data_IF_899004113825
#
_entry.id   IF_899004113825
#
_cell.length_a   1.000
_cell.length_b   1.000
_cell.length_c   1.000
_cell.angle_alpha   90.00
_cell.angle_beta   90.00
_cell.angle_gamma   90.00
#
_symmetry.space_group_name_H-M   'P 1'
#
loop_
_entity.id
_entity.type
_entity.pdbx_description
1 polymer ?
#
# COMPACT_ATOMS: atom_id res chain seq x y z
N UNK A 1 -41.47 38.00 -9.00
CA UNK A 1 -41.18 37.70 -7.95
C UNK A 1 -41.01 35.93 -7.53
N UNK A 2 -39.27 35.54 -7.89
CA UNK A 2 -38.97 34.30 -7.87
C UNK A 2 -37.56 34.51 -8.38
N UNK A 3 -36.29 34.83 -7.83
CA UNK A 3 -35.23 35.15 -7.57
C UNK A 3 -34.74 33.69 -8.18
N UNK A 4 -33.88 32.95 -9.23
CA UNK A 4 -33.33 32.30 -9.81
C UNK A 4 -32.15 32.08 -8.42
N UNK A 5 -32.13 31.40 -7.46
CA UNK A 5 -30.80 31.13 -6.73
C UNK A 5 -29.78 30.58 -7.72
N UNK A 6 -28.20 31.72 -7.40
CA UNK A 6 -27.34 31.27 -8.08
C UNK A 6 -26.83 29.99 -7.45
N UNK A 7 -26.56 28.50 -8.49
CA UNK A 7 -25.83 27.56 -7.98
C UNK A 7 -24.04 28.53 -7.68
N UNK A 8 -24.00 28.09 -6.34
CA UNK A 8 -22.89 28.12 -5.89
C UNK A 8 -21.84 27.08 -6.46
N UNK A 9 -21.16 27.91 -7.43
CA UNK A 9 -19.89 26.70 -8.14
C UNK A 9 -19.21 26.80 -7.25
N UNK A 10 -18.66 25.66 -5.96
CA UNK A 10 -18.21 25.65 -5.29
C UNK A 10 -16.38 24.88 -6.01
N UNK A 11 -15.96 25.88 -7.05
CA UNK A 11 -14.43 25.73 -7.91
C UNK A 11 -13.82 25.52 -6.66
N UNK A 12 -13.11 23.91 -6.56
CA UNK A 12 -12.66 23.35 -5.34
C UNK A 12 -11.21 23.72 -6.17
N UNK A 13 -10.37 24.74 -5.22
CA UNK A 13 -9.28 25.59 -5.60
C UNK A 13 -7.89 24.53 -5.72
N UNK A 14 -7.47 23.91 -7.43
CA UNK A 14 -7.14 23.50 -7.52
C UNK A 14 -5.24 23.51 -7.66
N UNK A 15 -5.52 25.37 -7.20
CA UNK A 15 -4.07 25.76 -7.90
C UNK A 15 -2.94 25.91 -6.92
N UNK A 16 -3.22 25.20 -5.96
CA UNK A 16 -2.51 24.91 -5.07
C UNK A 16 -0.66 24.41 -5.43
N UNK A 17 0.49 24.58 -5.07
CA UNK A 17 1.37 24.33 -5.89
C UNK A 17 1.92 23.31 -4.87
N UNK A 18 2.27 21.92 -4.90
CA UNK A 18 3.11 21.20 -4.01
C UNK A 18 4.30 20.97 -4.11
N UNK A 19 5.32 21.52 -2.94
CA UNK A 19 6.46 21.81 -3.10
C UNK A 19 7.76 20.34 -2.38
N UNK A 20 8.27 19.52 -2.78
CA UNK A 20 8.83 18.20 -2.74
C UNK A 20 10.18 19.36 -1.83
N UNK A 21 10.89 18.46 -1.47
CA UNK A 21 11.78 18.53 -0.57
C UNK A 21 12.38 17.43 0.39
N UNK A 22 14.04 17.25 0.80
CA UNK A 22 14.17 16.94 1.24
C UNK A 22 15.31 17.22 2.81
N UNK A 23 14.06 17.50 3.85
CA UNK A 23 14.71 17.68 5.15
C UNK A 23 15.94 17.01 5.76
N UNK A 24 16.79 17.53 5.95
CA UNK A 24 17.73 16.82 7.05
C UNK A 24 17.02 16.48 8.54
N UNK A 25 17.29 16.18 8.83
CA UNK A 25 16.58 15.42 10.38
C UNK A 25 18.17 14.84 11.39
N UNK A 26 17.71 15.69 12.84
CA UNK A 26 19.31 14.54 13.64
C UNK A 26 18.92 13.28 13.67
N UNK A 27 19.82 12.40 14.08
CA UNK A 27 20.14 11.09 14.27
C UNK A 27 20.22 9.97 13.50
N UNK A 28 20.24 9.26 13.58
CA UNK A 28 20.53 7.85 12.86
C UNK A 28 19.13 7.08 12.22
N UNK A 29 18.88 7.53 10.94
CA UNK A 29 17.61 7.41 10.01
C UNK A 29 17.47 5.75 10.12
N UNK A 30 16.71 5.02 9.78
CA UNK A 30 16.66 3.73 9.61
C UNK A 30 17.24 2.79 8.22
N UNK A 31 17.71 1.92 8.06
CA UNK A 31 18.76 1.30 7.41
C UNK A 31 17.37 1.46 5.89
N UNK A 32 18.22 1.62 4.31
CA UNK A 32 16.98 1.18 3.26
C UNK A 32 16.04 0.01 3.67
N UNK A 33 14.70 0.21 3.11
CA UNK A 33 14.02 -0.70 3.49
C UNK A 33 12.44 -0.30 2.59
N UNK A 34 11.84 -1.37 1.75
CA UNK A 34 10.75 -1.31 1.30
C UNK A 34 9.87 -2.56 2.41
N UNK A 35 8.24 -2.20 2.02
CA UNK A 35 7.18 -3.37 2.54
C UNK A 35 7.10 -2.85 4.13
N UNK A 36 7.52 -1.38 4.37
CA UNK A 36 7.86 -1.33 6.13
C UNK A 36 6.08 -0.77 6.47
N UNK A 37 6.10 -0.84 7.80
CA UNK A 37 4.93 0.09 8.21
C UNK A 37 5.17 1.25 8.98
N UNK A 38 4.64 2.41 8.63
CA UNK A 38 4.69 3.59 9.49
C UNK A 38 3.00 4.08 9.88
N UNK A 39 3.36 4.37 11.11
CA UNK A 39 2.22 5.28 11.57
C UNK A 39 2.25 6.77 12.00
N UNK A 40 1.24 7.73 12.67
CA UNK A 40 1.51 8.34 13.09
C UNK A 40 0.82 8.01 14.79
N UNK A 41 1.70 8.13 15.61
CA UNK A 41 1.15 8.39 17.10
C UNK A 41 1.25 9.52 17.40
N UNK A 42 0.59 10.54 17.97
CA UNK A 42 0.79 12.02 18.50
C UNK A 42 1.85 12.58 17.32
N UNK A 43 3.21 13.10 18.02
CA UNK A 43 3.85 13.68 17.08
C UNK A 43 5.06 12.90 16.81
N UNK A 44 5.06 11.68 16.61
CA UNK A 44 5.84 10.63 16.37
C UNK A 44 5.38 9.46 15.14
N UNK A 45 6.23 9.74 14.14
CA UNK A 45 6.06 8.82 13.07
C UNK A 45 7.09 7.37 13.84
N UNK A 46 6.36 6.02 13.59
CA UNK A 46 6.52 5.24 14.51
C UNK A 46 6.83 4.13 13.20
N UNK A 47 7.95 3.70 12.60
CA UNK A 47 8.26 2.90 11.79
C UNK A 47 8.62 1.14 12.23
N UNK A 48 7.90 0.34 11.69
CA UNK A 48 8.34 -1.12 11.82
C UNK A 48 8.99 -1.86 10.84
N UNK A 49 9.59 -2.78 10.82
CA UNK A 49 10.18 -4.11 9.93
C UNK A 49 10.62 -3.59 8.15
N UNK A 50 10.27 -4.40 7.61
CA UNK A 50 10.44 -4.24 5.94
C UNK A 50 11.82 -5.02 5.98
N UNK A 51 12.05 -4.50 4.44
CA UNK A 51 13.11 -5.47 4.10
C UNK A 51 13.92 -4.82 3.02
N UNK A 52 15.18 -5.24 2.45
CA UNK A 52 16.19 -4.83 1.92
C UNK A 52 17.13 -6.06 0.89
N UNK A 53 17.51 -5.61 -0.11
CA UNK A 53 18.90 -7.13 -0.78
C UNK A 53 19.88 -6.62 -0.21
N UNK A 54 20.62 -7.08 0.59
CA UNK A 54 21.40 -7.27 1.52
C UNK A 54 23.46 -7.54 0.73
N UNK A 55 23.12 -7.77 -0.37
CA UNK A 55 24.68 -8.22 -1.02
C UNK A 55 23.83 -9.55 -0.97
N UNK A 56 25.79 -10.52 -1.95
CA UNK A 56 25.50 -11.79 -1.94
C UNK A 56 24.35 -12.46 -2.44
N UNK A 57 23.64 -11.83 -2.85
CA UNK A 57 22.25 -12.71 -3.25
C UNK A 57 21.23 -13.03 -2.29
N UNK A 58 21.07 -12.10 -1.62
CA UNK A 58 20.04 -12.83 -0.26
C UNK A 58 19.49 -11.45 0.12
N UNK A 59 17.88 -11.53 0.42
CA UNK A 59 17.44 -10.47 1.07
C UNK A 59 17.43 -10.24 2.73
N UNK A 60 17.32 -9.28 3.15
CA UNK A 60 17.47 -9.10 4.74
C UNK A 60 16.30 -8.30 5.26
N UNK A 61 16.02 -9.19 6.03
CA UNK A 61 14.25 -8.91 6.69
C UNK A 61 14.38 -8.17 8.17
N UNK A 62 13.41 -7.19 8.22
CA UNK A 62 13.37 -6.65 9.30
C UNK A 62 12.42 -6.69 10.37
N UNK A 63 13.01 -6.55 12.19
CA UNK A 63 11.58 -6.20 12.50
C UNK A 63 12.72 -5.03 13.90
N UNK A 64 12.79 -4.13 13.81
CA UNK A 64 13.46 -2.93 14.46
C UNK A 64 12.17 -2.15 14.25
N UNK A 65 12.49 -1.35 15.09
CA UNK A 65 11.46 -0.11 15.44
C UNK A 65 12.30 1.11 15.54
N UNK A 66 11.53 2.06 14.85
CA UNK A 66 12.23 3.35 15.07
C UNK A 66 11.22 4.60 15.11
N UNK A 67 11.68 5.59 15.82
CA UNK A 67 10.82 6.84 15.99
C UNK A 67 11.42 8.02 14.95
N UNK A 68 10.93 8.65 14.45
CA UNK A 68 10.87 10.25 13.95
C UNK A 68 10.18 10.45 14.94
N UNK A 69 10.77 11.70 15.52
CA UNK A 69 10.25 12.48 16.36
C UNK A 69 9.55 14.21 15.95
N UNK A 70 8.59 14.42 15.35
CA UNK A 70 8.39 15.50 14.41
C UNK A 70 8.76 16.99 15.34
N UNK A 71 8.46 16.70 16.62
CA UNK A 71 9.52 17.79 17.03
C UNK A 71 10.01 18.13 17.33
N UNK A 72 11.14 17.52 17.53
CA UNK A 72 12.88 17.54 17.80
C UNK A 72 13.15 17.09 16.40
N UNK A 73 12.49 17.17 15.14
CA UNK A 73 13.06 16.46 14.22
C UNK A 73 14.15 15.38 13.49
N UNK A 74 14.09 14.67 14.83
CA UNK A 74 15.14 13.65 14.77
C UNK A 74 14.74 12.19 14.86
N UNK A 75 16.02 11.46 14.76
CA UNK A 75 15.05 9.67 14.44
C UNK A 75 16.17 8.74 15.48
N UNK A 76 15.30 8.33 16.11
CA UNK A 76 15.54 7.51 17.07
C UNK A 76 15.79 5.67 17.00
N UNK A 77 16.55 4.62 16.69
CA UNK A 77 15.83 3.40 16.87
C UNK A 77 15.21 3.44 18.50
N UNK A 78 14.11 2.66 18.59
CA UNK A 78 13.84 2.05 20.03
C UNK A 78 14.10 0.81 20.14
N UNK A 79 14.67 0.90 21.50
CA UNK A 79 14.66 -0.67 22.07
C UNK A 79 13.72 -1.21 22.67
N UNK A 80 12.44 -1.87 21.89
CA UNK A 80 11.49 -2.22 22.69
C UNK A 80 11.71 -3.74 23.63
N UNK A 81 10.81 -3.58 24.92
CA UNK A 81 10.90 -4.79 25.52
C UNK A 81 10.09 -5.90 24.92
N UNK A 82 9.79 -7.28 25.56
CA UNK A 82 9.16 -8.36 25.09
C UNK A 82 9.68 -8.99 23.80
N UNK A 83 9.07 -9.87 23.53
CA UNK A 83 9.18 -10.80 22.13
C UNK A 83 8.89 -10.40 21.00
N UNK A 84 9.39 -9.26 20.07
CA UNK A 84 8.76 -9.01 18.85
C UNK A 84 8.21 -9.92 17.66
N UNK A 85 7.71 -9.33 16.52
CA UNK A 85 7.24 -10.10 15.69
C UNK A 85 8.79 -10.44 15.26
N UNK A 86 8.92 -11.89 14.00
CA UNK A 86 9.86 -11.94 13.67
C UNK A 86 9.93 -11.21 12.50
N UNK A 87 11.27 -11.09 11.87
CA UNK A 87 11.58 -9.86 10.80
C UNK A 87 10.64 -10.57 9.63
N UNK A 88 9.82 -9.45 9.05
CA UNK A 88 8.74 -9.25 8.35
C UNK A 88 8.56 -8.07 7.45
N UNK A 89 8.30 -8.61 6.04
CA UNK A 89 7.81 -7.53 5.29
C UNK A 89 6.56 -7.21 4.54
N UNK A 90 5.62 -6.34 4.13
CA UNK A 90 4.08 -6.39 3.57
C UNK A 90 3.63 -7.06 4.81
N UNK A 91 3.45 -6.56 5.88
CA UNK A 91 2.48 -6.83 6.97
C UNK A 91 1.73 -5.59 7.05
N UNK A 92 0.77 -5.50 7.89
CA UNK A 92 -0.08 -4.30 7.76
C UNK A 92 -0.16 -4.24 9.39
N UNK A 93 0.03 -2.89 9.55
CA UNK A 93 0.16 -2.23 11.04
C UNK A 93 -0.87 -1.16 11.27
N UNK A 94 -1.29 -1.08 12.41
CA UNK A 94 -2.47 -0.23 12.56
C UNK A 94 -2.80 0.34 14.24
N UNK A 95 -2.60 1.96 14.34
CA UNK A 95 -2.91 2.15 15.78
C UNK A 95 -4.36 2.32 16.32
N UNK A 96 -4.65 1.32 17.55
CA UNK A 96 -5.57 1.54 17.97
C UNK A 96 -5.44 2.00 19.63
N UNK A 97 -6.10 3.01 19.73
CA UNK A 97 -5.51 3.73 21.39
C UNK A 97 -3.89 4.17 21.46
N UNK A 98 -2.87 3.60 22.20
CA UNK A 98 -1.89 3.52 22.37
C UNK A 98 -1.13 2.01 22.18
N UNK A 99 -1.88 1.44 21.14
CA UNK A 99 -1.39 0.06 21.02
C UNK A 99 -1.39 -0.01 19.07
N UNK A 100 0.05 -0.56 18.61
CA UNK A 100 0.15 -0.63 17.49
C UNK A 100 -0.02 -1.85 17.24
N UNK A 101 -1.16 -2.29 16.52
CA UNK A 101 -1.24 -4.05 16.12
C UNK A 101 -0.53 -4.40 14.56
N UNK A 102 0.29 -5.01 14.85
CA UNK A 102 0.98 -5.79 13.75
C UNK A 102 -0.06 -7.29 13.57
N UNK A 103 -0.44 -7.31 11.81
CA UNK A 103 -0.66 -8.83 11.34
C UNK A 103 0.00 -9.27 9.96
N UNK A 104 0.47 -10.63 9.88
CA UNK A 104 0.65 -11.15 8.88
C UNK A 104 2.10 -10.66 8.81
N UNK A 105 2.25 -10.66 6.83
CA UNK A 105 3.51 -10.23 6.39
C UNK A 105 4.35 -11.78 6.06
N UNK A 106 5.63 -11.30 5.11
CA UNK A 106 6.36 -12.41 5.05
C UNK A 106 7.20 -11.89 5.53
N UNK A 107 8.70 -13.36 5.91
CA UNK A 107 9.62 -13.31 6.34
C UNK A 107 10.80 -13.83 5.40
N UNK A 108 11.85 -14.53 6.13
CA UNK A 108 13.18 -15.08 5.28
C UNK A 108 12.57 -16.52 4.88
N UNK A 109 13.08 -16.86 4.28
CA UNK A 109 12.75 -18.64 3.05
C UNK A 109 11.73 -18.65 2.81
N UNK A 110 10.51 -17.55 2.52
CA UNK A 110 9.46 -17.78 2.21
C UNK A 110 8.69 -17.73 3.27
N UNK A 111 9.00 -17.61 4.67
CA UNK A 111 7.85 -17.85 5.65
C UNK A 111 7.15 -17.32 5.53
N UNK A 112 5.34 -17.24 5.44
CA UNK A 112 4.37 -16.26 5.81
C UNK A 112 3.64 -16.49 7.42
N UNK A 113 3.08 -15.37 7.77
CA UNK A 113 2.89 -15.02 8.78
C UNK A 113 1.29 -14.85 9.12
N UNK A 114 0.74 -15.68 9.98
CA UNK A 114 -0.56 -15.53 10.64
C UNK A 114 -0.63 -14.88 11.90
N UNK A 115 0.19 -14.86 12.26
CA UNK A 115 0.40 -14.20 13.70
C UNK A 115 -0.32 -12.87 14.01
N UNK A 116 -0.42 -12.43 15.16
CA UNK A 116 -0.67 -11.24 15.03
C UNK A 116 -0.01 -10.62 16.63
N UNK A 117 0.54 -9.13 16.89
CA UNK A 117 1.36 -8.86 17.87
C UNK A 117 0.59 -7.38 17.99
N UNK A 118 0.70 -6.87 19.09
CA UNK A 118 0.75 -5.04 19.67
C UNK A 118 2.18 -4.98 20.37
N UNK A 119 2.35 -3.82 19.60
CA UNK A 119 3.46 -3.36 20.61
C UNK A 119 2.65 -2.08 21.24
N UNK A 120 2.81 -2.21 22.70
CA UNK A 120 2.48 -0.75 23.53
C UNK A 120 3.01 0.33 23.40
N UNK A 121 2.95 1.87 23.09
CA UNK A 121 3.58 2.61 22.72
C UNK A 121 3.92 3.54 24.13
N UNK A 122 3.46 3.43 25.09
CA UNK A 122 3.86 3.65 26.24
C UNK A 122 4.79 3.44 26.94
N UNK A 123 4.69 1.96 26.93
CA UNK A 123 5.94 1.14 27.77
C UNK A 123 6.70 0.66 26.85
N UNK A 124 7.08 0.90 25.73
CA UNK A 124 7.43 0.40 24.47
C UNK A 124 7.96 -1.09 24.37
N UNK A 125 6.80 -2.23 25.12
CA UNK A 125 6.68 -3.22 24.82
C UNK A 125 5.58 -4.30 23.86
N UNK A 126 6.48 -5.14 23.49
CA UNK A 126 5.54 -6.51 22.23
C UNK A 126 4.48 -7.32 23.04
N UNK A 127 3.56 -7.72 22.92
CA UNK A 127 2.76 -8.40 23.36
C UNK A 127 2.64 -9.38 22.16
N UNK A 128 2.30 -10.94 22.10
CA UNK A 128 1.42 -11.58 21.17
C UNK A 128 -0.02 -11.47 21.56
N UNK A 129 -0.86 -11.54 20.00
CA UNK A 129 -1.89 -11.96 20.30
C UNK A 129 -2.75 -12.76 20.06
N UNK A 130 -3.26 -13.77 21.42
CA UNK A 130 -3.85 -15.26 20.86
C UNK A 130 -5.08 -14.87 20.68
N UNK A 131 -5.70 -15.98 20.10
CA UNK A 131 -7.34 -15.88 19.78
C UNK A 131 -7.62 -17.43 19.46
N UNK A 132 -9.03 -17.77 19.67
CA UNK A 132 -9.38 -19.13 19.45
C UNK A 132 -10.46 -19.12 18.23
N UNK A 133 -11.08 -18.16 18.23
CA UNK A 133 -12.00 -18.26 16.81
C UNK A 133 -11.26 -18.52 15.58
N UNK A 134 -12.36 -18.52 14.36
CA UNK A 134 -11.89 -18.96 12.85
C UNK A 134 -11.25 -17.29 12.44
N UNK A 135 -10.10 -17.29 11.77
CA UNK A 135 -9.14 -16.19 11.63
C UNK A 135 -8.78 -16.06 9.85
N UNK A 136 -8.18 -15.04 9.20
CA UNK A 136 -7.71 -14.93 8.07
C UNK A 136 -6.17 -15.95 8.01
N UNK A 137 -6.42 -16.66 6.90
CA UNK A 137 -5.05 -17.56 6.64
C UNK A 137 -3.81 -16.54 6.69
N UNK A 138 -2.87 -16.95 6.63
CA UNK A 138 -1.25 -16.21 6.11
C UNK A 138 -1.41 -15.76 5.19
N UNK A 139 -0.75 -14.35 4.91
CA UNK A 139 -0.98 -13.43 3.95
C UNK A 139 0.26 -12.36 4.07
N UNK A 140 0.12 -11.99 3.23
CA UNK A 140 1.02 -10.40 2.98
C UNK A 140 0.34 -9.64 2.00
N UNK A 141 1.05 -8.26 1.98
CA UNK A 141 0.40 -6.98 1.31
C UNK A 141 -1.12 -6.44 1.29
N UNK A 142 -2.28 -7.32 2.01
CA UNK A 142 -3.45 -7.40 2.47
C UNK A 142 -3.31 -5.89 3.21
N UNK A 143 -4.39 -5.01 3.54
CA UNK A 143 -4.70 -3.82 3.69
C UNK A 143 -5.58 -4.28 5.26
N UNK A 144 -4.93 -3.23 6.15
CA UNK A 144 -5.80 -2.94 7.15
C UNK A 144 -5.89 -1.12 7.59
N UNK A 145 -6.95 -1.02 8.58
CA UNK A 145 -6.76 -0.28 9.25
C UNK A 145 -8.02 -0.17 10.34
N UNK A 146 -8.39 0.72 11.29
CA UNK A 146 -9.29 0.95 12.35
C UNK A 146 -10.30 1.32 11.87
N UNK A 147 -11.85 0.96 12.66
CA UNK A 147 -12.32 1.37 12.72
C UNK A 147 -13.29 1.59 13.96
N UNK A 148 -13.43 2.37 14.99
CA UNK A 148 -13.57 2.61 16.13
C UNK A 148 -12.53 1.71 16.84
N UNK A 149 -12.62 1.12 17.74
CA UNK A 149 -11.77 -0.35 18.37
C UNK A 149 -11.47 -1.78 17.46
N UNK A 150 -11.72 -1.61 16.38
CA UNK A 150 -11.55 -2.82 15.14
C UNK A 150 -11.32 -2.40 14.63
N UNK A 151 -10.31 -3.53 13.96
CA UNK A 151 -9.33 -3.65 12.93
C UNK A 151 -9.90 -4.59 11.85
N UNK A 152 -10.11 -3.94 10.42
CA UNK A 152 -10.75 -4.34 9.56
C UNK A 152 -9.56 -4.88 8.55
N UNK A 153 -9.24 -5.74 7.78
CA UNK A 153 -8.53 -6.59 6.60
C UNK A 153 -9.46 -6.85 5.49
N UNK A 154 -8.51 -6.38 4.49
CA UNK A 154 -9.15 -7.20 3.43
C UNK A 154 -8.23 -7.67 2.68
N UNK A 155 -8.47 -8.55 1.78
CA UNK A 155 -7.31 -8.91 0.70
C UNK A 155 -5.81 -10.03 0.88
N UNK A 156 -5.35 -9.34 0.24
CA UNK A 156 -3.46 -9.87 0.51
C UNK A 156 -3.14 -11.28 -0.31
N UNK A 157 -1.86 -11.35 -0.16
CA UNK A 157 -1.34 -13.03 -0.96
C UNK A 157 -0.96 -13.66 -0.22
N UNK A 158 -1.60 -15.33 -0.36
CA UNK A 158 -0.29 -16.39 -0.20
C UNK A 158 -0.03 -17.19 -1.40
N UNK A 159 1.26 -17.22 -1.92
CA UNK A 159 1.80 -18.57 -2.52
C UNK A 159 1.05 -20.20 -1.96
N UNK A 160 0.65 -20.44 -2.38
CA UNK A 160 0.31 -21.75 -2.10
C UNK A 160 1.63 -22.81 -1.86
N UNK A 161 2.36 -23.35 -1.25
CA UNK A 161 3.11 -24.12 -1.26
C UNK A 161 2.96 -25.60 -1.73
N UNK A 162 3.46 -26.73 -2.27
CA UNK A 162 3.67 -27.32 -3.10
C UNK A 162 2.87 -28.68 -2.28
N UNK A 163 3.08 -28.44 -1.06
CA UNK A 163 3.39 -29.24 0.59
C UNK A 163 1.94 -28.82 0.96
N UNK A 164 1.43 -27.47 0.85
CA UNK A 164 0.31 -27.39 2.22
C UNK A 164 -0.86 -27.93 1.34
N UNK A 165 -1.26 -28.79 0.22
CA UNK A 165 -2.37 -29.34 -0.38
C UNK A 165 -3.49 -29.55 1.11
N UNK A 166 -3.90 -29.16 1.41
CA UNK A 166 -5.22 -29.29 2.63
C UNK A 166 -6.07 -28.31 1.88
N UNK A 167 -6.79 -28.14 0.81
CA UNK A 167 -8.59 -28.48 0.98
C UNK A 167 -9.05 -28.95 -0.65
N UNK A 168 -8.58 -28.46 -1.24
CA UNK A 168 -9.32 -28.00 -2.66
C UNK A 168 -8.46 -28.22 -3.73
N UNK A 169 -7.72 -29.73 -4.20
CA UNK A 169 -6.89 -30.08 -5.22
C UNK A 169 -7.72 -30.82 -5.89
N UNK A 170 -8.46 -31.37 -6.83
CA UNK A 170 -9.19 -32.42 -7.37
C UNK A 170 -8.12 -33.23 -7.92
N UNK A 171 -8.12 -34.23 -7.62
CA UNK A 171 -7.41 -35.24 -8.66
C UNK A 171 -7.64 -35.87 -9.59
N UNK A 172 -6.29 -36.02 -10.73
CA UNK A 172 -6.63 -36.96 -11.75
C UNK A 172 -7.42 -38.44 -11.67
N UNK A 173 -7.39 -39.13 -13.07
CA UNK A 173 -7.86 -40.31 -13.30
C UNK A 173 -6.79 -41.33 -12.69
N UNK A 174 -5.70 -40.68 -12.42
CA UNK A 174 -4.28 -41.53 -12.08
C UNK A 174 -3.09 -41.26 -10.82
N UNK A 175 -3.77 -40.94 -10.16
CA UNK A 175 -3.71 -40.86 -8.46
C UNK A 175 -2.27 -39.69 -8.43
N UNK A 176 -1.51 -39.29 -9.46
CA UNK A 176 -0.27 -38.23 -9.28
C UNK A 176 -1.08 -36.84 -8.75
N UNK A 177 -0.73 -36.39 -8.26
CA UNK A 177 -1.29 -35.38 -7.46
C UNK A 177 -0.05 -34.45 -7.67
N UNK A 178 -0.93 -33.21 -9.45
CA UNK A 178 0.06 -31.90 -9.58
C UNK A 178 -0.64 -30.43 -8.65
N UNK A 179 0.68 -30.16 -8.38
CA UNK A 179 1.02 -28.79 -7.92
C UNK A 179 -0.08 -27.98 -9.46
N UNK A 180 -0.76 -27.46 -9.02
CA UNK A 180 -1.27 -26.45 -9.86
C UNK A 180 -1.11 -25.33 -10.30
N UNK A 181 -0.16 -24.75 -9.84
CA UNK A 181 0.64 -23.55 -9.76
C UNK A 181 0.15 -22.57 -9.03
N UNK A 182 -1.04 -22.77 -8.02
CA UNK A 182 -2.14 -21.71 -7.61
C UNK A 182 -1.65 -20.91 -6.47
N UNK A 183 -1.25 -20.06 -6.90
CA UNK A 183 -1.20 -18.92 -5.72
C UNK A 183 -2.47 -18.47 -5.51
N UNK A 184 -2.65 -17.69 -4.31
CA UNK A 184 -3.83 -17.28 -3.60
C UNK A 184 -4.06 -16.14 -3.53
N UNK A 185 -4.76 -15.18 -4.57
CA UNK A 185 -4.80 -13.55 -3.80
C UNK A 185 -6.26 -13.85 -3.17
N UNK A 186 -6.32 -13.14 -2.20
CA UNK A 186 -7.48 -12.81 -1.25
C UNK A 186 -8.45 -11.89 -1.47
N UNK A 187 -9.69 -11.98 -1.75
CA UNK A 187 -10.79 -11.11 -1.53
C UNK A 187 -11.29 -11.24 -0.03
N UNK A 188 -11.32 -12.02 0.45
CA UNK A 188 -12.05 -11.78 1.87
C UNK A 188 -11.98 -10.57 2.82
N UNK A 189 -12.75 -10.08 3.52
CA UNK A 189 -13.06 -9.31 4.76
C UNK A 189 -13.11 -9.66 5.96
N UNK A 190 -12.22 -9.68 7.07
CA UNK A 190 -11.92 -9.70 8.13
C UNK A 190 -12.08 -8.65 9.30
N UNK A 191 -12.73 -8.59 10.43
CA UNK A 191 -12.68 -8.32 11.35
C UNK A 191 -11.89 -8.56 12.68
N UNK A 192 -11.18 -7.70 13.51
CA UNK A 192 -10.81 -8.44 14.47
C UNK A 192 -11.24 -7.43 15.41
N UNK A 193 -11.93 -8.14 16.62
CA UNK A 193 -12.29 -6.95 17.86
C UNK A 193 -10.71 -6.98 19.41
N UNK A 194 -10.85 -5.59 18.76
CA UNK A 194 -9.54 -5.44 19.77
C UNK A 194 -9.50 -5.49 21.50
N UNK A 195 -10.95 -6.08 21.97
CA UNK A 195 -11.08 -5.67 23.17
C UNK A 195 -11.68 -7.30 23.22
N UNK A 196 -12.52 -8.00 22.80
CA UNK A 196 -12.27 -9.65 23.01
C UNK A 196 -11.27 -10.22 22.12
N UNK A 197 -10.42 -9.70 21.68
CA UNK A 197 -9.34 -10.50 20.80
C UNK A 197 -9.55 -11.89 19.70
N UNK A 198 -10.70 -11.26 19.08
CA UNK A 198 -11.56 -11.93 18.72
C UNK A 198 -11.74 -11.50 16.61
N UNK A 199 -11.76 -12.75 16.16
CA UNK A 199 -11.78 -12.65 14.52
C UNK A 199 -13.37 -12.88 14.07
N UNK A 200 -13.72 -12.27 13.28
CA UNK A 200 -15.03 -12.20 13.12
C UNK A 200 -15.22 -12.46 11.34
N UNK A 201 -16.29 -12.81 10.70
CA UNK A 201 -16.20 -12.87 9.49
C UNK A 201 -17.30 -12.26 8.79
N UNK A 202 -17.30 -11.20 8.48
CA UNK A 202 -18.69 -10.15 8.67
C UNK A 202 -19.39 -10.87 7.17
N UNK A 203 -20.68 -10.71 7.48
CA UNK A 203 -21.38 -11.16 6.10
C UNK A 203 -21.37 -9.83 5.50
N UNK A 204 -20.96 -9.58 4.02
CA UNK A 204 -20.84 -8.71 3.00
C UNK A 204 -22.19 -8.99 2.28
N UNK A 205 -22.59 -7.42 1.62
CA UNK A 205 -23.32 -7.22 0.56
C UNK A 205 -22.86 -6.32 -0.61
N UNK A 206 -23.48 -6.11 -1.70
CA UNK A 206 -22.96 -5.76 -3.21
C UNK A 206 -21.91 -6.46 -3.72
N UNK A 207 -21.11 -5.45 -4.17
CA UNK A 207 -20.17 -6.35 -5.08
C UNK A 207 -18.50 -5.73 -4.88
N UNK A 208 -17.82 -7.02 -4.25
CA UNK A 208 -16.75 -6.58 -3.93
C UNK A 208 -15.68 -6.41 -4.73
N UNK A 209 -14.59 -5.99 -4.50
CA UNK A 209 -13.73 -5.77 -5.52
C UNK A 209 -12.92 -7.22 -5.90
N UNK A 210 -12.40 -7.61 -6.99
CA UNK A 210 -11.58 -8.47 -7.22
C UNK A 210 -10.56 -8.90 -6.14
N UNK A 211 -10.26 -9.89 -6.20
CA UNK A 211 -8.81 -10.43 -5.25
C UNK A 211 -7.81 -9.60 -5.65
N UNK A 212 -6.72 -8.70 -4.74
CA UNK A 212 -6.12 -7.66 -4.24
C UNK A 212 -4.99 -8.03 -3.46
N UNK A 213 -3.73 -7.75 -3.96
CA UNK A 213 -2.77 -7.30 -2.60
C UNK A 213 -2.10 -6.10 -3.10
N UNK A 214 -1.67 -5.60 -2.16
CA UNK A 214 -1.05 -4.04 -2.47
C UNK A 214 -1.59 -2.96 -2.62
N UNK A 215 -2.44 -3.11 -2.37
CA UNK A 215 -3.85 -2.20 -2.59
C UNK A 215 -3.81 -1.01 -1.05
N UNK A 216 -4.45 0.05 -1.13
CA UNK A 216 -4.74 0.72 0.17
C UNK A 216 -6.30 0.67 0.42
N UNK A 217 -6.07 0.96 1.88
CA UNK A 217 -7.53 0.90 2.46
C UNK A 217 -7.49 2.72 3.22
N UNK A 218 -8.77 3.47 3.07
CA UNK A 218 -8.49 4.88 3.94
C UNK A 218 -10.06 5.21 4.56
N UNK A 219 -9.94 5.24 6.05
CA UNK A 219 -11.20 5.57 6.61
C UNK A 219 -11.98 7.00 5.99
N UNK A 220 -12.94 7.09 5.75
CA UNK A 220 -14.29 8.04 5.32
C UNK A 220 -14.52 8.82 6.81
N UNK A 221 -14.65 10.10 6.81
CA UNK A 221 -15.27 10.55 7.75
C UNK A 221 -17.05 10.08 7.76
N UNK A 222 -17.51 10.05 6.69
CA UNK A 222 -18.96 9.22 6.61
C UNK A 222 -19.24 7.62 7.21
N UNK A 223 -17.67 7.63 7.84
CA UNK A 223 -17.63 5.92 8.09
C UNK A 223 -17.50 4.80 7.36
N UNK A 224 -17.25 5.30 5.70
CA UNK A 224 -17.48 4.38 4.55
C UNK A 224 -15.79 4.23 4.68
N UNK A 225 -15.24 3.01 4.39
CA UNK A 225 -13.74 2.51 4.53
C UNK A 225 -13.83 2.21 2.72
N UNK A 226 -12.64 3.04 2.17
CA UNK A 226 -12.25 3.44 0.67
C UNK A 226 -11.45 2.70 0.01
N UNK A 227 -11.29 1.60 -1.06
CA UNK A 227 -10.20 1.13 -1.50
C UNK A 227 -10.24 1.24 -2.44
N UNK A 228 -8.45 1.45 -3.05
CA UNK A 228 -8.06 1.47 -3.76
C UNK A 228 -6.88 0.61 -4.72
N UNK A 229 -6.61 0.56 -5.71
CA UNK A 229 -5.64 -0.06 -6.58
C UNK A 229 -5.64 -1.18 -6.29
N UNK A 230 -4.21 -1.50 -6.16
CA UNK A 230 -3.71 -3.14 -6.32
C UNK A 230 -3.65 -4.35 -7.35
N UNK A 231 -2.91 -4.94 -7.16
CA UNK A 231 -2.87 -6.19 -8.03
C UNK A 231 -3.09 -7.37 -7.80
N UNK A 232 -3.68 -8.37 -8.95
CA UNK A 232 -4.03 -9.77 -8.59
C UNK A 232 -2.82 -10.77 -9.79
N UNK A 233 -2.84 -11.86 -8.89
CA UNK A 233 -2.21 -12.96 -9.63
C UNK A 233 -3.34 -13.63 -9.98
N UNK A 234 -3.71 -13.74 -11.30
CA UNK A 234 -4.21 -15.02 -11.58
C UNK A 234 -3.53 -16.12 -12.32
N UNK A 235 -4.30 -17.73 -12.07
CA UNK A 235 -3.27 -18.53 -12.84
C UNK A 235 -4.47 -19.56 -13.14
N UNK A 236 -4.59 -19.05 -14.91
CA UNK A 236 -4.94 -19.61 -15.59
C UNK A 236 -5.18 -21.04 -15.77
N UNK A 237 -6.27 -21.81 -15.83
CA UNK A 237 -6.81 -23.26 -16.23
C UNK A 237 -5.35 -24.38 -17.44
N UNK A 238 -4.93 -23.10 -17.79
CA UNK A 238 -3.65 -23.60 -18.54
C UNK A 238 -2.26 -24.04 -18.22
N UNK A 239 -2.15 -23.12 -17.05
CA UNK A 239 -0.73 -22.67 -16.32
C UNK A 239 -0.30 -21.40 -16.63
N UNK A 240 -0.59 -20.60 -17.42
CA UNK A 240 -0.60 -19.21 -17.51
C UNK A 240 -0.37 -18.24 -16.39
N UNK A 241 0.26 -17.19 -16.32
CA UNK A 241 0.11 -16.73 -15.02
C UNK A 241 0.00 -15.07 -15.00
N UNK A 242 -1.46 -15.08 -15.31
CA UNK A 242 -1.73 -13.16 -15.75
C UNK A 242 -1.94 -12.82 -14.60
N UNK A 243 -1.17 -11.25 -14.73
CA UNK A 243 -1.33 -10.37 -13.58
C UNK A 243 -1.96 -9.14 -14.00
N UNK A 244 -3.01 -8.49 -13.11
CA UNK A 244 -3.87 -7.36 -13.51
C UNK A 244 -3.47 -6.36 -12.66
N UNK A 245 -3.57 -5.05 -12.86
CA UNK A 245 -2.97 -3.82 -11.54
C UNK A 245 -4.53 -3.08 -12.01
N UNK A 246 -5.13 -3.34 -10.66
CA UNK A 246 -6.12 -2.04 -10.83
C UNK A 246 -6.43 -1.04 -10.49
N UNK A 247 -6.87 0.02 -11.16
CA UNK A 247 -7.13 1.37 -10.83
C UNK A 247 -8.31 1.94 -10.30
N UNK A 248 -9.42 0.61 -9.86
CA UNK A 248 -10.97 1.13 -8.92
C UNK A 248 -10.96 1.36 -8.19
N UNK A 249 -11.82 2.12 -7.59
CA UNK A 249 -12.04 2.92 -6.37
C UNK A 249 -13.45 1.89 -5.85
N UNK A 250 -13.40 1.00 -4.74
CA UNK A 250 -14.94 1.18 -3.63
C UNK A 250 -14.82 1.95 -2.55
N UNK A 251 -15.85 1.36 -2.34
CA UNK A 251 -16.12 1.86 -1.05
C UNK A 251 -16.79 0.47 -0.09
N UNK A 252 -16.95 0.60 1.24
CA UNK A 252 -17.33 -0.45 2.40
C UNK A 252 -18.05 0.33 3.08
N UNK A 253 -19.60 0.77 3.08
CA UNK A 253 -20.23 1.06 4.58
C UNK A 253 -19.92 0.16 5.39
N UNK A 254 -19.33 0.81 6.66
CA UNK A 254 -18.87 0.00 7.51
C UNK A 254 -20.27 -0.42 9.02
N UNK A 255 -21.24 -0.15 8.88
CA UNK A 255 -22.31 -0.33 9.80
C UNK A 255 -23.32 -1.07 8.40
N UNK A 256 -23.65 -1.27 7.68
CA UNK A 256 -24.11 -2.01 6.71
C UNK A 256 -23.16 -3.38 6.14
N UNK A 257 -21.85 -3.12 6.31
CA UNK A 257 -21.40 -4.00 5.37
C UNK A 257 -21.51 -4.28 3.90
N UNK A 258 -21.78 -3.27 2.98
CA UNK A 258 -22.33 -3.07 1.68
C UNK A 258 -21.32 -2.47 0.94
N UNK A 259 -20.93 -3.43 -0.28
CA UNK A 259 -19.89 -2.76 -0.64
C UNK A 259 -20.50 -2.07 -2.23
N UNK A 260 -20.06 -0.69 -2.71
CA UNK A 260 -19.98 -0.16 -3.57
C UNK A 260 -19.31 0.27 -4.53
N UNK A 261 -19.29 0.67 -6.10
CA UNK A 261 -18.15 1.00 -7.21
C UNK A 261 -18.69 2.49 -7.52
N UNK A 262 -18.20 3.65 -6.91
CA UNK A 262 -18.58 4.82 -7.41
C UNK A 262 -17.72 5.20 -8.72
N UNK A 263 -18.62 5.75 -9.23
CA UNK A 263 -17.83 5.92 -10.64
C UNK A 263 -16.83 7.24 -10.90
N UNK A 264 -15.28 7.33 -10.88
CA UNK A 264 -14.46 8.10 -10.92
C UNK A 264 -14.52 8.64 -12.15
N UNK A 265 -13.49 9.89 -12.06
CA UNK A 265 -13.85 10.89 -13.15
C UNK A 265 -12.54 11.78 -13.38
N UNK A 266 -12.03 12.47 -14.33
CA UNK A 266 -10.81 13.22 -13.96
C UNK A 266 -9.49 12.66 -14.54
N UNK A 267 -8.33 12.82 -14.00
CA UNK A 267 -6.67 12.37 -14.44
C UNK A 267 -6.72 10.92 -13.61
N UNK A 268 -7.16 10.09 -13.48
CA UNK A 268 -6.86 9.22 -12.57
C UNK A 268 -5.37 8.36 -12.62
N UNK A 269 -4.86 7.87 -11.92
CA UNK A 269 -3.62 7.27 -12.01
C UNK A 269 -4.12 6.09 -12.69
N UNK A 270 -2.72 5.51 -13.20
CA UNK A 270 -2.78 3.75 -13.56
C UNK A 270 -3.04 2.92 -12.69
N UNK A 271 -3.21 1.85 -13.04
CA UNK A 271 -3.06 0.71 -11.59
C UNK A 271 -2.16 0.51 -11.09
N UNK A 272 -1.68 0.33 -10.28
CA UNK A 272 -0.45 0.36 -9.62
C UNK A 272 -0.80 -0.97 -8.15
N UNK A 273 0.26 -1.69 -7.48
CA UNK A 273 0.41 -1.33 -6.56
C UNK A 273 1.57 -1.31 -5.58
N UNK A 274 1.34 -0.90 -4.41
CA UNK A 274 2.45 -0.22 -3.61
C UNK A 274 2.76 0.79 -3.31
N UNK A 275 1.53 1.57 -3.88
CA UNK A 275 1.28 2.63 -3.76
C UNK A 275 1.11 3.27 -2.59
N UNK A 276 1.10 3.89 -1.66
CA UNK A 276 0.26 4.41 -0.47
C UNK A 276 -0.48 5.70 -0.70
N UNK A 277 -1.30 5.85 0.13
CA UNK A 277 -2.82 6.82 0.74
C UNK A 277 -2.71 7.29 1.63
N UNK A 278 -2.52 8.36 1.93
CA UNK A 278 -3.46 9.36 3.03
C UNK A 278 -3.99 10.58 2.92
N UNK A 279 -4.90 10.22 3.57
CA UNK A 279 -6.48 10.94 3.83
C UNK A 279 -6.55 12.19 4.43
N UNK A 280 -6.58 13.40 4.11
CA UNK A 280 -6.71 14.62 4.94
C UNK A 280 -8.26 15.45 4.32
N UNK A 281 -9.44 15.53 5.56
CA UNK A 281 -10.13 15.70 4.90
C UNK A 281 -11.11 15.03 3.88
N UNK A 282 -11.66 15.67 2.79
CA UNK A 282 -11.98 15.20 1.37
C UNK A 282 -11.38 15.27 0.71
N UNK A 283 -9.53 14.96 1.07
CA UNK A 283 -8.59 14.96 -0.08
C UNK A 283 -7.54 13.19 -0.11
N UNK A 284 -8.27 12.25 -0.53
CA UNK A 284 -7.21 11.14 -0.54
C UNK A 284 -6.00 11.37 -1.58
N UNK A 285 -4.94 11.74 -0.74
CA UNK A 285 -3.43 12.08 -1.76
C UNK A 285 -2.83 10.00 -2.00
N UNK A 286 -2.41 10.29 -3.29
CA UNK A 286 -2.17 8.53 -3.46
C UNK A 286 -0.46 9.00 -4.53
N UNK A 287 0.41 8.00 -3.73
CA UNK A 287 1.35 8.70 -4.33
C UNK A 287 2.45 6.85 -4.44
N UNK A 288 2.83 7.55 -6.07
CA UNK A 288 3.74 6.45 -6.27
C UNK A 288 3.32 4.99 -6.70
N UNK A 289 3.99 3.57 -6.63
CA UNK A 289 3.45 2.56 -6.73
C UNK A 289 4.09 1.65 -7.88
N UNK A 290 3.82 0.45 -8.46
CA UNK A 290 3.93 0.11 -9.42
C UNK A 290 3.17 -0.56 -10.80
N UNK A 291 3.41 -0.10 -11.83
CA UNK A 291 2.27 -0.43 -12.86
C UNK A 291 2.43 -1.59 -14.28
N UNK A 292 3.39 -1.98 -13.85
CA UNK A 292 3.90 -3.21 -14.93
C UNK A 292 4.45 -2.78 -15.77
N UNK A 293 4.13 -1.47 -16.47
CA UNK A 293 4.21 -1.13 -17.91
C UNK A 293 5.84 -0.27 -17.88
N UNK A 294 6.35 -0.39 -19.17
CA UNK A 294 7.53 0.04 -19.39
C UNK A 294 7.48 1.92 -19.41
N UNK A 295 6.30 2.19 -19.21
CA UNK A 295 5.54 4.00 -19.17
C UNK A 295 6.21 3.95 -17.22
N UNK A 296 6.04 3.25 -16.56
CA UNK A 296 6.46 3.46 -15.07
C UNK A 296 7.86 3.58 -14.96
N UNK A 297 8.34 4.73 -14.74
CA UNK A 297 9.81 5.07 -14.18
C UNK A 297 10.19 3.77 -13.58
N UNK A 298 9.53 3.04 -13.23
CA UNK A 298 10.46 1.89 -12.58
C UNK A 298 11.03 0.54 -13.24
N UNK A 299 11.57 0.77 -14.48
CA UNK A 299 12.26 -0.42 -14.92
C UNK A 299 13.86 -0.53 -15.07
N UNK A 300 13.84 -1.83 -13.87
CA UNK A 300 14.58 -2.24 -13.59
C UNK A 300 15.28 -2.89 -12.59
N UNK A 301 14.57 -4.24 -12.21
CA UNK A 301 15.31 -4.65 -10.87
C UNK A 301 14.80 -6.38 -10.90
N UNK A 302 13.68 -6.90 -11.32
CA UNK A 302 13.37 -8.03 -10.99
C UNK A 302 13.75 -8.59 -12.50
N UNK A 303 14.50 -9.52 -12.29
CA UNK A 303 14.78 -10.41 -13.11
C UNK A 303 14.05 -11.39 -14.23
N UNK A 304 13.18 -11.94 -13.53
CA UNK A 304 11.78 -12.58 -13.97
C UNK A 304 11.03 -11.80 -15.00
N UNK A 305 10.83 -10.69 -15.02
CA UNK A 305 9.94 -9.23 -15.31
C UNK A 305 10.75 -9.54 -16.58
N UNK A 306 12.37 -8.60 -16.45
CA UNK A 306 12.89 -9.02 -17.29
C UNK A 306 13.09 -9.91 -18.84
N UNK A 307 13.26 -10.97 -18.11
CA UNK A 307 13.29 -12.01 -19.27
C UNK A 307 11.50 -11.89 -19.93
N UNK A 308 10.11 -11.78 -19.31
CA UNK A 308 9.46 -11.63 -19.76
C UNK A 308 8.78 -10.52 -20.88
N UNK A 309 9.40 -9.90 -20.21
CA UNK A 309 9.15 -8.29 -20.91
C UNK A 309 9.79 -8.31 -22.02
N UNK A 310 11.24 -8.66 -22.25
CA UNK A 310 12.08 -8.77 -23.17
C UNK A 310 11.65 -9.93 -24.54
N UNK A 311 10.68 -11.12 -23.67
CA UNK A 311 10.03 -11.74 -24.46
C UNK A 311 9.15 -11.36 -25.56
N UNK A 312 8.12 -10.73 -24.71
CA UNK A 312 7.26 -9.47 -24.83
C UNK A 312 7.40 -8.39 -26.34
N UNK A 313 8.37 -7.74 -26.29
CA UNK A 313 8.69 -6.66 -26.70
C UNK A 313 10.10 -7.27 -27.94
N UNK A 314 10.33 -8.32 -27.84
CA UNK A 314 11.01 -9.15 -28.77
C UNK A 314 9.77 -8.95 -29.98
N UNK A 315 8.70 -9.82 -29.26
CA UNK A 315 7.12 -10.23 -30.06
C UNK A 315 6.81 -8.96 -31.02
N UNK A 316 6.93 -8.03 -29.87
CA UNK A 316 6.27 -6.77 -30.85
C UNK A 316 6.73 -6.24 -32.03
N UNK A 317 8.04 -6.27 -31.11
CA UNK A 317 8.97 -5.41 -32.46
C UNK A 317 9.10 -6.03 -33.80
N UNK A 318 8.44 -7.60 -33.73
CA UNK A 318 8.63 -8.28 -34.67
C UNK A 318 6.99 -8.18 -35.71
N UNK A 319 6.10 -7.92 -34.84
CA UNK A 319 4.71 -7.18 -35.31
C UNK A 319 4.71 -5.81 -35.67
N UNK A 320 5.20 -4.64 -35.37
CA UNK A 320 5.07 -3.23 -35.31
C UNK A 320 6.24 -2.29 -35.83
N UNK A 321 7.03 -3.07 -36.53
CA UNK A 321 7.75 -2.45 -37.51
C UNK A 321 8.47 -1.11 -37.15
N UNK A 322 8.32 -0.61 -36.07
CA UNK A 322 8.61 1.14 -35.64
C UNK A 322 9.53 1.61 -35.12
N UNK A 323 10.72 2.15 -34.85
CA UNK A 323 11.57 2.54 -34.00
C UNK A 323 11.58 3.58 -33.14
N UNK A 324 10.62 3.78 -32.17
CA UNK A 324 11.03 5.15 -31.30
C UNK A 324 12.55 5.78 -30.85
N UNK A 325 12.63 6.85 -31.32
CA UNK A 325 13.72 7.37 -30.61
C UNK A 325 13.76 8.02 -29.44
N UNK A 326 14.76 7.60 -28.75
CA UNK A 326 15.44 8.04 -26.81
C UNK A 326 15.10 9.25 -27.04
N UNK A 327 15.36 10.32 -27.79
CA UNK A 327 15.07 11.87 -27.51
C UNK A 327 14.06 12.14 -27.20
N UNK A 328 12.66 11.49 -27.10
CA UNK A 328 11.38 11.62 -26.63
C UNK A 328 11.12 12.15 -25.42
N UNK A 329 11.94 10.12 -24.60
CA UNK A 329 11.73 9.86 -23.20
C UNK A 329 12.18 11.16 -22.64
N UNK A 330 13.00 12.07 -22.82
CA UNK A 330 13.63 12.73 -21.73
C UNK A 330 13.05 13.96 -21.47
N UNK A 331 11.97 14.62 -22.89
CA UNK A 331 11.05 15.26 -22.58
C UNK A 331 9.87 15.31 -21.46
N UNK A 332 9.46 13.55 -21.54
CA UNK A 332 8.34 13.23 -20.84
C UNK A 332 9.06 13.07 -19.59
N UNK A 333 9.92 12.75 -18.97
CA UNK A 333 10.37 13.02 -18.00
C UNK A 333 10.48 13.75 -16.82
N UNK A 334 10.28 15.07 -17.51
CA UNK A 334 9.78 16.77 -16.65
C UNK A 334 8.15 16.47 -16.04
N UNK A 335 7.30 15.33 -16.76
CA UNK A 335 6.02 15.62 -16.14
C UNK A 335 5.23 13.92 -15.80
N UNK A 336 6.24 13.93 -14.86
CA UNK A 336 6.08 12.46 -13.76
C UNK A 336 5.15 13.08 -12.84
N UNK A 337 3.60 12.73 -12.83
CA UNK A 337 2.38 12.97 -12.03
C UNK A 337 2.79 12.18 -10.82
N UNK A 338 3.90 11.92 -10.24
CA UNK A 338 3.98 11.21 -9.19
C UNK A 338 3.10 11.18 -7.70
N UNK A 339 2.17 12.11 -7.69
CA UNK A 339 1.44 12.59 -6.94
C UNK A 339 -0.17 12.65 -7.62
N UNK A 340 -1.18 11.66 -7.50
CA UNK A 340 -2.55 12.16 -7.77
C UNK A 340 -3.68 12.38 -6.21
N UNK A 341 -4.62 12.83 -6.92
CA UNK A 341 -5.48 13.22 -5.69
C UNK A 341 -6.69 12.73 -5.75
N UNK A 342 -7.33 12.30 -5.15
CA UNK A 342 -8.95 11.89 -5.46
C UNK A 342 -9.95 12.63 -4.35
N UNK A 343 -10.21 13.63 -5.29
CA UNK A 343 -11.62 14.75 -3.90
C UNK A 343 -12.39 13.30 -4.07
N UNK A 344 -12.93 12.96 -2.36
CA UNK A 344 -13.52 11.84 -2.10
C UNK A 344 -15.25 12.28 -2.18
N UNK A 345 -15.57 14.01 -2.09
CA UNK A 345 -16.93 14.06 -2.13
C UNK A 345 -17.08 13.82 -4.06
N UNK A 346 -16.76 14.64 -4.42
CA UNK A 346 -17.02 14.57 -5.92
C UNK A 346 -16.24 13.46 -6.90
N UNK A 347 -15.83 12.70 -6.13
CA UNK A 347 -14.84 11.58 -6.66
C UNK A 347 -14.26 11.29 -7.94
N UNK A 348 -13.52 12.67 -8.02
CA UNK A 348 -12.90 13.74 -8.87
C UNK A 348 -11.39 13.27 -9.03
N UNK A 349 -10.33 12.65 -9.69
CA UNK A 349 -9.10 12.57 -9.82
C UNK A 349 -8.44 13.89 -10.59
N UNK A 350 -7.69 14.66 -9.74
CA UNK A 350 -6.68 15.65 -10.69
C UNK A 350 -5.15 15.26 -10.12
N UNK A 351 -4.41 15.72 -10.63
CA UNK A 351 -2.65 15.87 -10.22
C UNK A 351 -2.59 17.57 -9.76
N UNK A 352 -2.10 17.74 -8.73
CA UNK A 352 -1.71 19.33 -8.38
C UNK A 352 -0.31 19.42 -9.06
N UNK A 353 0.16 20.39 -9.93
CA UNK A 353 1.23 20.81 -10.07
C UNK A 353 2.37 20.91 -8.39
N UNK A 354 3.49 20.53 -9.22
CA UNK A 354 4.42 20.07 -8.15
C UNK A 354 5.91 20.75 -8.80
N UNK A 355 6.82 21.20 -7.79
CA UNK A 355 7.51 21.97 -7.64
C UNK A 355 9.05 21.37 -6.99
N UNK A 356 9.92 21.85 -6.74
CA UNK A 356 11.10 21.58 -5.64
C UNK A 356 12.11 20.06 -6.15
N UNK A 357 12.16 19.00 -5.58
CA UNK A 357 13.36 18.13 -5.94
C UNK A 357 12.42 17.03 -6.33
N UNK A 358 13.15 16.15 -7.13
CA UNK A 358 12.58 15.17 -8.20
C UNK A 358 12.59 14.07 -7.34
N UNK A 359 11.16 13.49 -7.40
CA UNK A 359 10.99 12.43 -6.22
C UNK A 359 11.12 11.04 -7.00
N UNK A 360 12.21 10.02 -7.10
CA UNK A 360 12.23 9.08 -7.26
C UNK A 360 10.90 8.32 -7.55
N UNK A 361 10.15 7.68 -8.34
CA UNK A 361 8.70 6.85 -8.31
C UNK A 361 9.42 5.15 -7.39
N UNK A 362 8.50 4.76 -6.62
CA UNK A 362 8.88 3.82 -6.03
C UNK A 362 7.63 3.09 -5.58
N UNK A 363 7.39 1.93 -5.09
CA UNK A 363 6.86 0.75 -4.21
C UNK A 363 7.16 0.61 -2.83
N UNK A 364 6.44 -0.05 -2.53
CA UNK A 364 6.43 -0.45 -0.90
C UNK A 364 7.11 0.73 0.01
N UNK A 365 6.68 1.81 -0.10
CA UNK A 365 7.00 2.98 0.76
C UNK A 365 5.87 2.91 1.55
N UNK A 366 6.46 4.04 2.48
CA UNK A 366 5.07 4.36 3.57
C UNK A 366 5.06 6.06 3.23
N UNK A 367 3.97 6.25 3.74
CA UNK A 367 3.54 8.21 2.93
C UNK A 367 2.11 8.19 4.30
N UNK A 368 2.64 9.47 5.13
CA UNK A 368 1.33 9.64 6.15
C UNK A 368 1.24 11.18 6.24
N UNK A 369 0.59 12.10 6.28
CA UNK A 369 0.00 13.07 6.35
C UNK A 369 -0.19 13.50 7.31
N UNK A 370 1.00 14.66 7.78
CA UNK A 370 0.97 15.65 9.77
C UNK A 370 1.01 17.17 9.08
N UNK A 371 -0.47 17.24 9.87
CA UNK A 371 -0.47 18.84 9.02
C UNK A 371 -0.82 19.04 7.64
N UNK A 372 -0.09 20.25 7.17
CA UNK A 372 0.30 20.48 5.83
C UNK A 372 0.94 19.60 5.26
N UNK A 373 1.92 18.79 5.57
CA UNK A 373 3.02 17.71 5.41
C UNK A 373 2.58 16.57 4.98
N UNK A 374 2.98 15.59 3.76
CA UNK A 374 3.30 14.29 3.36
C UNK A 374 4.87 14.11 3.97
N UNK A 375 4.87 13.13 4.76
CA UNK A 375 6.11 12.96 5.01
C UNK A 375 6.18 11.16 4.50
N UNK A 376 7.36 11.24 3.16
CA UNK A 376 6.94 9.71 2.47
C UNK A 376 8.57 9.23 2.79
N UNK A 377 8.85 8.11 3.03
CA UNK A 377 9.68 7.13 3.57
C UNK A 377 10.14 5.93 3.16
N UNK A 378 11.46 5.53 2.57
CA UNK A 378 12.30 4.26 2.03
C UNK A 378 11.02 3.96 0.78
N UNK A 379 11.23 2.70 0.84
CA UNK A 379 10.51 2.00 -0.78
C UNK A 379 11.31 1.59 -1.44
N UNK A 380 10.99 1.18 -3.05
CA UNK A 380 12.07 0.87 -4.03
C UNK A 380 11.68 1.62 -5.21
N UNK A 381 12.59 1.37 -5.54
CA UNK A 381 12.69 2.47 -6.59
C UNK A 381 13.10 1.84 -7.92
N UNK A 382 12.88 0.23 -7.85
CA UNK A 382 13.17 -0.54 -8.88
C UNK A 382 14.28 -1.10 -8.78
N UNK A 383 15.49 -0.45 -8.60
CA UNK A 383 16.72 -1.32 -8.08
C UNK A 383 17.21 -1.54 -6.83
N UNK A 384 16.90 -0.72 -6.05
CA UNK A 384 17.29 -0.94 -4.94
C UNK A 384 16.22 -0.07 -3.72
N UNK A 385 16.28 -0.85 -2.44
CA UNK A 385 15.43 0.20 -1.22
C UNK A 385 16.62 1.19 -1.16
N UNK A 386 15.43 2.18 -0.72
CA UNK A 386 15.78 3.77 -0.26
C UNK A 386 15.45 3.83 1.43
N UNK A 387 15.78 4.35 1.39
CA UNK A 387 15.76 5.08 3.54
C UNK A 387 15.94 6.92 3.37
N UNK A 388 15.42 7.55 2.38
CA UNK A 388 15.36 8.82 2.25
C UNK A 388 14.13 9.15 2.37
N UNK A 389 13.83 9.81 3.90
CA UNK A 389 12.79 11.17 3.78
C UNK A 389 12.32 12.24 3.04
N UNK A 390 11.09 11.90 2.49
CA UNK A 390 10.58 13.35 1.37
C UNK A 390 9.56 13.23 2.32
N UNK A 391 9.55 14.64 1.73
CA UNK A 391 8.47 15.68 2.65
C UNK A 391 7.74 16.57 1.17
N UNK A 392 6.58 16.08 1.45
CA UNK A 392 5.30 17.16 0.14
C UNK A 392 5.02 18.62 1.24
N UNK A 393 5.06 19.20 0.58
CA UNK A 393 4.52 20.70 1.63
C UNK A 393 3.08 20.73 0.58
N UNK A 394 1.94 20.90 1.51
CA UNK A 394 0.86 21.32 0.83
C UNK A 394 0.16 22.58 1.04
N UNK A 395 -0.10 23.66 0.05
CA UNK A 395 -0.32 25.24 0.31
C UNK A 395 -1.56 25.56 1.50
N UNK A 396 -1.29 25.88 2.58
CA UNK A 396 -2.22 26.28 3.80
C UNK A 396 -2.99 27.48 2.90
N UNK A 397 -4.57 26.98 2.53
CA UNK A 397 -5.44 28.29 2.43
C UNK A 397 -4.91 29.36 3.40
N UNK A 398 -4.40 30.62 2.70
CA UNK A 398 -4.07 32.02 3.56
C UNK A 398 -5.67 32.37 3.97
N UNK A 399 -5.34 32.36 5.24
CA UNK A 399 -6.45 32.53 6.04
C UNK A 399 -6.94 34.40 5.96
N UNK A 400 -7.62 34.82 5.13
CA UNK A 400 -8.17 36.45 4.74
C UNK A 400 -8.80 36.44 6.28
N UNK A 401 -7.63 37.67 6.96
CA UNK A 401 -7.97 37.94 7.89
C UNK A 401 -9.55 39.16 8.04
#
# INVERSE_FOLDING_TARGET
MTGLGENQDTTVDRSGVVTWSMPGMDGLPPSARGGHSTLLAGQRLVIFGGHYFGGEGFFVYLNDTYVLDLASSTWCQVKCEGKPPAPRYNHSATLIGNKMFVFGGKGDKGVLFRDMYYLDLESWHWFSVNWTTESPSERFGHADLAVGTKLVIFGGYSPLNPSDSTSDSVSDSNGQRRWDGSSKTYKDLWVFDTESFAWIKPKVTGTPPTPRHGHTMSLLEDGRILVFGGYMLQTSGGGDISGEYHKDVYTLDTETMAWTRPRTMGDFPLGTFGHTTSLDGQKLYVVGGWSGTERSQIYMGDKLVHETAKSLAREQRLQSGSTVSAKSFKAELATSKYLHVLDVATMEWYCPPSQGIEVANRYGHTATIVGPHLFLFGGWDGNRALHQLVVADFPVPSMSY
#
